data_IF_792459418223
#
_entry.id   IF_792459418223
#
_cell.length_a   1.000
_cell.length_b   1.000
_cell.length_c   1.000
_cell.angle_alpha   90.00
_cell.angle_beta   90.00
_cell.angle_gamma   90.00
#
_symmetry.space_group_name_H-M   'P 1'
#
loop_
_entity.id
_entity.type
_entity.pdbx_description
1 polymer ?
#
# COMPACT_ATOMS: atom_id res chain seq x y z
N UNK A 1 -7.85 12.96 -31.33
CA UNK A 1 -8.41 11.36 -30.17
C UNK A 1 -7.65 11.80 -28.85
N UNK A 2 -7.92 12.06 -27.85
CA UNK A 2 -7.46 11.85 -26.78
C UNK A 2 -7.49 10.24 -26.12
N UNK A 3 -6.13 10.31 -26.15
CA UNK A 3 -6.15 8.53 -25.23
C UNK A 3 -6.14 8.79 -24.15
N UNK A 4 -7.39 8.63 -23.65
CA UNK A 4 -7.71 8.09 -22.45
C UNK A 4 -7.03 7.30 -21.70
N UNK A 5 -6.14 7.39 -20.94
CA UNK A 5 -5.25 6.81 -20.48
C UNK A 5 -5.92 5.73 -19.41
N UNK A 6 -5.51 4.79 -19.36
CA UNK A 6 -6.63 3.36 -18.95
C UNK A 6 -5.84 2.37 -17.80
N UNK A 7 -6.02 2.77 -16.72
CA UNK A 7 -6.19 2.09 -15.27
C UNK A 7 -6.84 0.77 -15.11
N UNK A 8 -6.06 -0.70 -15.59
CA UNK A 8 -7.44 -1.86 -15.11
C UNK A 8 -6.58 -2.67 -14.38
N UNK A 9 -7.30 -3.88 -13.26
CA UNK A 9 -6.88 -4.67 -12.24
C UNK A 9 -7.29 -5.86 -12.77
N UNK A 10 -6.35 -6.66 -13.03
CA UNK A 10 -6.22 -8.23 -13.07
C UNK A 10 -5.82 -9.21 -12.31
N UNK A 11 -6.45 -9.88 -11.77
CA UNK A 11 -6.45 -11.00 -10.45
C UNK A 11 -5.22 -11.83 -10.75
N UNK A 12 -4.21 -11.96 -10.16
CA UNK A 12 -3.15 -12.78 -9.76
C UNK A 12 -3.28 -14.10 -10.68
N UNK A 13 -2.77 -15.10 -11.97
CA UNK A 13 -3.11 -16.39 -12.23
C UNK A 13 -1.63 -16.95 -12.25
N UNK A 14 -1.19 -18.41 -11.85
CA UNK A 14 -0.14 -18.52 -11.94
C UNK A 14 1.26 -18.70 -12.77
N UNK A 15 0.39 -18.27 -13.96
CA UNK A 15 1.46 -18.01 -14.95
C UNK A 15 2.21 -16.75 -14.94
N UNK A 16 1.55 -15.71 -14.31
CA UNK A 16 2.36 -14.69 -14.02
C UNK A 16 2.82 -14.35 -12.76
N UNK A 17 3.77 -16.02 -11.92
CA UNK A 17 4.28 -15.35 -10.82
C UNK A 17 5.07 -15.51 -11.04
N UNK A 18 5.92 -15.56 -12.11
CA UNK A 18 7.66 -14.52 -12.17
C UNK A 18 7.40 -13.07 -12.51
N UNK A 19 6.43 -12.23 -13.17
CA UNK A 19 5.94 -10.72 -12.75
C UNK A 19 5.40 -10.67 -11.22
N UNK A 20 4.60 -11.56 -10.23
CA UNK A 20 4.63 -11.53 -9.23
C UNK A 20 5.63 -10.89 -8.49
N UNK A 21 6.75 -12.09 -8.41
CA UNK A 21 7.65 -12.38 -7.41
C UNK A 21 8.78 -10.54 -7.93
N UNK A 22 8.94 -10.16 -9.27
CA UNK A 22 9.51 -9.13 -9.73
C UNK A 22 8.67 -8.00 -8.72
N UNK A 23 7.87 -8.03 -8.77
CA UNK A 23 7.33 -6.84 -8.12
C UNK A 23 7.34 -6.67 -6.86
N UNK A 24 7.15 -7.91 -6.18
CA UNK A 24 6.70 -7.75 -4.74
C UNK A 24 8.99 -7.28 -4.48
N UNK A 25 9.91 -8.09 -5.03
CA UNK A 25 11.03 -7.40 -4.67
C UNK A 25 11.31 -6.11 -5.04
N UNK A 26 10.78 -5.29 -6.43
CA UNK A 26 10.88 -4.19 -5.97
C UNK A 26 10.10 -3.10 -5.22
N UNK A 27 9.31 -3.70 -4.82
CA UNK A 27 8.16 -2.71 -3.53
C UNK A 27 9.25 -2.98 -2.26
N UNK A 28 9.70 -4.06 -1.82
CA UNK A 28 10.69 -3.88 -0.49
C UNK A 28 11.99 -3.49 -0.92
N UNK A 29 12.26 -3.26 -2.02
CA UNK A 29 13.36 -2.21 -2.45
C UNK A 29 13.31 -1.09 -2.55
N UNK A 30 12.51 -0.41 -2.79
CA UNK A 30 12.03 0.66 -3.03
C UNK A 30 11.02 1.30 -1.15
N UNK A 31 10.54 0.20 -0.62
CA UNK A 31 10.12 0.82 0.48
C UNK A 31 10.85 0.69 1.68
N UNK A 32 11.91 -0.22 1.59
CA UNK A 32 12.86 -0.72 3.03
C UNK A 32 13.70 -0.95 2.92
N UNK A 33 14.36 -0.55 1.83
CA UNK A 33 15.34 -0.78 0.92
C UNK A 33 15.84 -1.95 1.30
N UNK A 34 15.14 -2.98 1.19
CA UNK A 34 15.48 -4.52 1.20
C UNK A 34 15.48 -5.28 0.04
N UNK A 35 16.83 -6.04 -0.20
CA UNK A 35 16.66 -7.00 -1.34
C UNK A 35 16.59 -8.01 -0.99
N UNK A 36 15.28 -8.49 -1.40
CA UNK A 36 14.86 -9.74 -1.40
C UNK A 36 15.10 -10.79 -1.87
N UNK A 37 15.27 -12.28 -1.68
CA UNK A 37 15.55 -13.58 -2.24
C UNK A 37 14.07 -14.36 -3.54
N UNK A 38 14.38 -14.56 -4.42
CA UNK A 38 13.38 -14.89 -5.41
C UNK A 38 12.08 -15.82 -4.25
N UNK A 39 13.05 -16.73 -3.02
CA UNK A 39 12.07 -17.65 -2.48
C UNK A 39 11.59 -16.43 -1.32
N UNK A 40 11.73 -15.45 -0.41
CA UNK A 40 11.37 -14.77 0.22
C UNK A 40 10.46 -13.96 -0.45
N UNK A 41 10.27 -13.70 -1.95
CA UNK A 41 9.18 -12.82 -2.58
C UNK A 41 8.16 -13.74 -2.62
N UNK A 42 8.81 -15.19 -2.87
CA UNK A 42 7.60 -15.95 -3.23
C UNK A 42 6.69 -16.63 -2.17
N UNK A 43 7.40 -16.56 -0.71
CA UNK A 43 6.37 -16.77 0.67
C UNK A 43 5.91 -15.47 0.46
N UNK A 44 5.85 -14.86 0.59
CA UNK A 44 5.09 -13.19 0.37
C UNK A 44 3.98 -13.22 -0.33
N UNK A 45 3.94 -13.99 -1.71
CA UNK A 45 2.95 -13.99 -2.75
C UNK A 45 2.07 -15.04 -2.07
N UNK A 46 2.84 -16.21 -1.34
CA UNK A 46 2.19 -17.30 -1.20
C UNK A 46 0.96 -16.61 0.07
N UNK A 47 1.48 -16.07 1.04
CA UNK A 47 0.49 -15.51 2.10
C UNK A 47 -0.66 -14.54 1.31
N UNK A 48 -0.30 -13.46 0.49
CA UNK A 48 -0.88 -12.63 -0.20
C UNK A 48 -1.70 -13.16 -0.58
N UNK A 49 -1.95 -14.23 -1.22
CA UNK A 49 -3.17 -15.13 -2.20
C UNK A 49 -3.39 -16.02 -1.32
N UNK A 50 -3.28 -16.28 0.27
CA UNK A 50 -4.00 -17.29 0.79
C UNK A 50 -5.45 -16.57 1.15
N UNK A 51 -5.68 -17.55 1.76
CA UNK A 51 -7.43 -17.53 3.12
C UNK A 51 -8.09 -16.47 1.88
N UNK A 52 -8.35 -16.66 0.29
CA UNK A 52 -9.54 -15.65 -0.29
C UNK A 52 -8.28 -14.23 0.13
N UNK A 53 -7.72 -14.22 0.09
CA UNK A 53 -6.72 -12.36 -0.16
C UNK A 53 -6.63 -12.49 -1.95
N UNK A 54 -6.58 -11.22 -1.95
CA UNK A 54 -6.45 -11.35 -3.65
C UNK A 54 -5.42 -9.98 -3.78
N UNK A 55 -4.39 -10.67 -4.88
CA UNK A 55 -3.20 -9.78 -4.98
C UNK A 55 -3.62 -9.41 -6.98
N UNK A 56 -4.03 -8.22 -7.32
CA UNK A 56 -4.01 -7.48 -8.47
C UNK A 56 -3.11 -7.02 -8.85
N UNK A 57 -2.60 -7.61 -10.47
CA UNK A 57 -1.67 -6.24 -11.28
C UNK A 57 -2.15 -5.20 -11.52
N UNK A 58 -1.64 -4.20 -11.41
CA UNK A 58 -2.28 -2.77 -12.20
C UNK A 58 -2.09 -2.52 -13.08
N UNK A 59 -2.56 -2.82 -14.52
CA UNK A 59 -2.44 -2.50 -15.76
C UNK A 59 -2.49 -0.85 -16.23
N UNK A 60 -1.37 -0.73 -16.78
CA UNK A 60 -1.91 0.89 -17.50
C UNK A 60 -1.26 0.53 -18.99
N UNK A 61 -2.17 1.33 -19.40
CA UNK A 61 -2.09 1.59 -21.15
C UNK A 61 -1.77 0.01 -21.59
N UNK A 62 -2.06 -0.92 -21.03
CA UNK A 62 -1.72 -2.76 -21.58
C UNK A 62 -0.03 -3.11 -20.99
N UNK A 63 0.53 -1.92 -20.40
CA UNK A 63 1.52 -2.62 -19.47
C UNK A 63 1.33 -2.73 -18.18
N UNK A 64 2.17 -3.67 -17.26
CA UNK A 64 2.12 -3.83 -15.55
C UNK A 64 2.60 -3.14 -15.45
N UNK A 65 1.95 -1.96 -14.87
CA UNK A 65 2.93 -0.55 -13.54
C UNK A 65 2.78 -0.83 -12.63
N UNK A 66 2.58 -1.82 -11.82
CA UNK A 66 2.59 -2.14 -10.05
C UNK A 66 1.79 -3.20 -9.54
N UNK A 67 1.26 -3.76 -8.99
CA UNK A 67 0.42 -4.12 -7.67
C UNK A 67 -0.42 -4.00 -6.86
N UNK A 68 -1.54 -4.37 -6.53
CA UNK A 68 -2.11 -3.64 -4.94
C UNK A 68 -2.62 -5.28 -4.93
N UNK A 69 -2.88 -5.88 -3.29
CA UNK A 69 -2.96 -6.47 -2.13
C UNK A 69 -3.90 -6.05 -1.47
N UNK A 70 -4.92 -6.89 -1.66
CA UNK A 70 -6.15 -7.04 -0.80
C UNK A 70 -6.15 -8.19 0.37
N UNK A 71 -6.51 -7.82 1.39
CA UNK A 71 -6.59 -8.92 2.59
C UNK A 71 -7.29 -9.10 3.33
N UNK A 72 -7.46 -9.70 4.61
CA UNK A 72 -8.17 -10.04 5.86
C UNK A 72 -7.30 -9.58 7.26
N UNK A 73 -8.74 -9.29 7.53
CA UNK A 73 -7.77 -9.26 8.91
C UNK A 73 -8.65 -9.34 10.42
N UNK A 74 -9.28 -10.75 9.97
CA UNK A 74 -10.28 -11.69 10.52
C UNK A 74 -11.40 -11.35 10.22
N UNK A 75 -11.93 -10.77 9.17
CA UNK A 75 -13.84 -10.07 8.41
C UNK A 75 -13.23 -10.40 7.64
N UNK A 76 -14.32 -9.70 6.30
CA UNK A 76 -13.74 -9.26 4.61
C UNK A 76 -12.67 -9.40 4.33
N UNK A 77 -12.37 -9.69 3.17
CA UNK A 77 -11.20 -9.17 2.62
C UNK A 77 -11.46 -8.00 1.75
N UNK A 78 -10.94 -6.82 2.83
CA UNK A 78 -11.57 -5.16 2.56
C UNK A 78 -10.38 -4.46 3.08
N UNK A 79 -9.11 -4.96 3.58
CA UNK A 79 -7.93 -4.10 3.91
C UNK A 79 -7.09 -3.69 2.63
N UNK A 80 -6.93 -2.93 2.06
CA UNK A 80 -5.72 -2.80 0.83
C UNK A 80 -4.51 -2.78 1.90
N UNK A 81 -3.66 -4.02 1.73
CA UNK A 81 -2.61 -3.85 2.89
C UNK A 81 -1.11 -3.26 2.02
N UNK A 82 -1.21 -3.79 0.49
CA UNK A 82 -0.38 -3.24 -0.10
C UNK A 82 -0.84 -2.54 -1.58
N UNK A 83 -0.05 -1.64 -2.00
CA UNK A 83 -0.28 -0.84 -2.92
C UNK A 83 1.24 -0.04 -3.48
N UNK A 84 1.80 -0.55 -4.64
CA UNK A 84 3.19 -0.54 -5.38
C UNK A 84 3.04 0.05 -6.90
N UNK A 85 3.27 0.82 -7.57
CA UNK A 85 3.18 1.56 -8.59
C UNK A 85 4.37 1.79 -8.62
N UNK A 86 5.17 1.08 -9.98
CA UNK A 86 6.83 1.24 -10.44
C UNK A 86 7.36 2.58 -10.55
N UNK A 87 8.33 2.83 -10.09
CA UNK A 87 8.80 4.42 -10.35
C UNK A 87 8.33 5.37 -11.36
N UNK A 88 8.74 4.17 -12.55
CA UNK A 88 8.56 4.65 -14.19
C UNK A 88 7.13 5.29 -14.37
N UNK A 89 6.32 4.65 -13.92
CA UNK A 89 4.78 4.74 -13.73
C UNK A 89 3.99 6.06 -12.88
N UNK A 90 5.27 6.19 -11.45
CA UNK A 90 4.40 7.16 -10.85
C UNK A 90 4.14 8.76 -11.08
N UNK A 91 3.07 9.17 -10.19
CA UNK A 91 2.95 10.67 -10.87
C UNK A 91 1.94 10.64 -11.89
N UNK A 92 1.38 9.70 -12.24
CA UNK A 92 1.19 9.57 -13.53
C UNK A 92 -1.23 9.42 -13.16
N UNK A 93 -1.59 9.50 -11.50
CA UNK A 93 -2.81 9.51 -10.72
C UNK A 93 -2.96 7.66 -10.80
N UNK A 94 -2.30 6.77 -11.36
CA UNK A 94 -2.13 5.44 -11.40
C UNK A 94 -3.24 4.65 -9.66
N UNK A 95 -1.97 5.08 -8.79
CA UNK A 95 -2.75 4.88 -7.44
C UNK A 95 -4.16 5.31 -7.04
N UNK A 96 -4.48 6.48 -7.42
CA UNK A 96 -5.80 6.80 -6.84
C UNK A 96 -6.62 6.30 -8.36
N UNK A 97 -6.77 5.86 -9.26
CA UNK A 97 -7.17 5.42 -9.84
C UNK A 97 -7.35 3.77 -9.35
N UNK A 98 -6.53 2.84 -9.18
CA UNK A 98 -6.34 1.63 -8.39
C UNK A 98 -7.32 1.86 -7.54
N UNK A 99 -7.28 2.42 -6.35
CA UNK A 99 -8.22 2.53 -4.87
C UNK A 99 -9.23 2.86 -5.49
N UNK A 100 -9.70 3.60 -6.76
CA UNK A 100 -11.34 3.59 -6.93
C UNK A 100 -11.39 2.67 -7.49
N UNK A 101 -10.78 1.46 -8.27
CA UNK A 101 -11.48 -0.07 -8.98
C UNK A 101 -11.33 -0.62 -7.71
N UNK A 102 -10.49 -0.38 -6.89
CA UNK A 102 -10.63 -1.70 -5.66
C UNK A 102 -12.17 -0.85 -4.49
N UNK A 103 -12.11 0.31 -4.65
CA UNK A 103 -13.44 0.54 -3.58
C UNK A 103 -14.53 -0.31 -4.50
N UNK A 104 -14.74 -0.05 -6.28
CA UNK A 104 -15.86 -0.50 -6.26
C UNK A 104 -16.18 -2.36 -6.61
N UNK A 105 -14.93 -2.90 -6.44
CA UNK A 105 -14.78 -4.48 -6.46
C UNK A 105 -15.44 -4.43 -4.34
N UNK A 106 -15.02 -4.08 -3.61
CA UNK A 106 -15.25 -4.07 -2.46
C UNK A 106 -16.38 -3.92 -2.00
N UNK A 107 -16.96 -2.91 -1.99
CA UNK A 107 -18.70 -2.20 -2.26
C UNK A 107 -19.22 -3.57 -2.52
N UNK A 108 -18.78 -4.54 -3.40
CA UNK A 108 -20.42 -5.62 -3.31
C UNK A 108 -20.42 -6.66 -1.66
N UNK A 109 -19.57 -6.64 -1.49
CA UNK A 109 -19.06 -7.26 -0.32
C UNK A 109 -18.37 -6.72 1.32
N UNK A 110 -18.39 -5.12 1.30
CA UNK A 110 -18.07 -4.85 2.40
C UNK A 110 -18.62 -2.95 2.14
N UNK A 111 -18.87 -2.32 3.78
CA UNK A 111 -19.42 -1.32 3.82
C UNK A 111 -18.29 -0.15 3.55
N UNK A 112 -17.01 -0.86 3.63
CA UNK A 112 -15.63 0.37 3.73
C UNK A 112 -14.66 -0.16 3.43
N UNK A 113 -13.71 0.24 2.72
CA UNK A 113 -12.06 -0.51 2.85
C UNK A 113 -11.26 0.37 3.26
N UNK A 114 -10.61 -0.52 4.26
CA UNK A 114 -9.40 -0.35 4.93
C UNK A 114 -8.40 0.13 4.39
N UNK A 115 -7.09 1.19 5.08
CA UNK A 115 -6.07 0.87 4.49
C UNK A 115 -5.19 1.45 6.15
N UNK A 116 -4.24 1.24 6.11
CA UNK A 116 -2.99 1.84 7.06
C UNK A 116 -1.88 2.61 6.31
N UNK A 117 -1.14 3.81 7.16
CA UNK A 117 -0.13 4.53 6.61
C UNK A 117 0.56 4.79 7.82
N UNK A 118 1.66 4.93 7.54
CA UNK A 118 2.52 5.70 8.43
C UNK A 118 2.53 7.19 8.42
N UNK A 119 2.50 7.83 9.90
CA UNK A 119 1.63 8.53 9.90
C UNK A 119 2.95 9.57 9.26
N UNK A 120 4.17 9.50 9.02
CA UNK A 120 5.10 10.09 8.96
C UNK A 120 4.96 10.61 6.82
N UNK A 121 4.57 9.51 6.37
CA UNK A 121 3.97 9.57 5.04
C UNK A 121 2.64 10.26 4.96
N UNK A 122 3.10 11.70 5.04
CA UNK A 122 2.42 12.58 4.34
C UNK A 122 1.95 12.75 3.20
N UNK A 123 2.63 12.67 2.26
CA UNK A 123 2.01 12.00 0.53
C UNK A 123 1.01 11.33 0.08
N UNK A 124 1.28 10.25 1.19
CA UNK A 124 0.00 8.98 1.12
C UNK A 124 -1.19 9.48 1.96
N UNK A 125 -0.86 10.38 2.87
CA UNK A 125 -1.66 11.05 3.45
C UNK A 125 -2.90 11.59 2.98
N UNK A 126 -2.04 12.97 2.31
CA UNK A 126 -2.65 13.63 0.95
C UNK A 126 -3.35 13.05 0.30
N UNK A 127 -2.99 11.90 -0.56
CA UNK A 127 -3.56 10.83 -1.83
C UNK A 127 -4.84 10.55 -0.58
N UNK A 128 -4.64 10.01 0.48
CA UNK A 128 -5.80 9.41 0.73
C UNK A 128 -7.06 9.83 0.88
N UNK A 129 -6.53 11.52 1.92
CA UNK A 129 -7.63 12.29 2.07
C UNK A 129 -8.42 12.96 0.87
N UNK A 130 -7.59 13.09 -0.44
CA UNK A 130 -8.80 13.92 -1.55
C UNK A 130 -9.16 12.36 -2.48
N UNK A 131 -9.28 11.40 -1.82
CA UNK A 131 -10.28 10.28 -2.26
C UNK A 131 -11.32 10.07 -1.27
N UNK A 132 -10.99 11.15 -0.14
CA UNK A 132 -12.16 10.64 0.72
C UNK A 132 -11.79 10.00 1.36
N UNK A 133 -10.56 9.32 2.38
CA UNK A 133 -10.42 8.49 3.46
C UNK A 133 -10.00 9.44 4.77
N UNK A 134 -11.24 10.03 5.14
CA UNK A 134 -11.21 10.67 6.46
C UNK A 134 -11.95 10.50 7.68
N UNK A 135 -11.65 9.22 7.63
CA UNK A 135 -12.63 8.56 8.75
C UNK A 135 -11.57 7.71 9.22
N UNK A 136 -11.05 8.10 10.77
CA UNK A 136 -9.82 7.59 11.98
C UNK A 136 -10.82 6.39 12.04
N UNK A 137 -10.29 4.94 11.69
CA UNK A 137 -10.51 4.14 12.40
C UNK A 137 -9.88 3.38 14.01
N UNK A 138 -8.88 3.27 13.60
CA UNK A 138 -7.66 2.74 14.98
C UNK A 138 -6.62 3.71 14.94
N UNK A 139 -5.96 3.62 16.07
CA UNK A 139 -5.00 4.40 16.58
C UNK A 139 -3.53 3.67 16.76
N UNK A 140 -2.26 3.18 16.19
CA UNK A 140 -1.43 2.62 16.73
C UNK A 140 -0.42 3.53 17.50
N UNK A 141 -0.28 3.48 18.68
CA UNK A 141 0.47 4.16 19.80
C UNK A 141 1.78 3.62 20.45
N UNK A 142 2.84 3.76 20.30
CA UNK A 142 4.30 3.11 20.58
C UNK A 142 4.94 4.55 22.32
N UNK A 143 5.51 3.36 22.50
CA UNK A 143 6.69 3.89 23.46
C UNK A 143 7.75 3.67 22.93
N UNK A 144 8.80 4.87 22.60
CA UNK A 144 10.16 4.55 22.32
C UNK A 144 11.08 3.79 23.79
N UNK A 145 11.25 2.92 23.52
CA UNK A 145 12.51 2.20 24.73
C UNK A 145 13.82 2.82 24.74
N UNK A 146 14.06 3.47 23.78
CA UNK A 146 15.42 3.91 23.15
C UNK A 146 15.19 5.09 22.87
N UNK A 147 16.75 5.77 22.19
CA UNK A 147 16.99 7.40 22.59
C UNK A 147 17.39 7.20 20.47
N UNK A 148 16.85 5.78 20.11
CA UNK A 148 17.46 6.47 18.50
C UNK A 148 16.63 7.36 17.34
N UNK A 149 15.42 7.28 17.79
CA UNK A 149 14.35 8.49 17.43
C UNK A 149 13.90 9.76 17.62
N UNK A 150 13.94 10.27 16.34
CA UNK A 150 13.76 11.93 16.49
C UNK A 150 12.50 12.19 16.60
N UNK A 151 11.66 13.19 16.93
CA UNK A 151 10.39 13.92 16.57
C UNK A 151 10.21 14.86 15.35
N UNK A 152 9.77 14.66 14.30
CA UNK A 152 9.52 15.30 13.09
C UNK A 152 8.29 16.10 13.01
N UNK A 153 7.25 15.48 13.79
CA UNK A 153 6.18 16.24 13.68
C UNK A 153 5.64 15.97 15.04
N UNK A 154 4.07 17.05 15.28
CA UNK A 154 2.92 16.68 16.38
C UNK A 154 1.67 16.63 15.69
N UNK A 155 0.86 15.79 16.09
CA UNK A 155 -1.01 15.46 15.67
C UNK A 155 -1.14 15.82 17.03
N UNK A 156 -2.44 16.17 16.95
CA UNK A 156 -3.87 16.06 18.19
C UNK A 156 -4.60 15.42 17.02
N UNK A 157 -4.86 14.27 18.52
CA UNK A 157 -5.47 12.77 18.26
C UNK A 157 -6.19 13.03 19.22
N UNK A 158 -8.05 13.50 19.29
CA UNK A 158 -8.73 13.33 20.54
C UNK A 158 -8.60 14.23 21.65
N UNK A 159 -8.12 15.34 20.96
CA UNK A 159 -7.60 16.30 22.48
C UNK A 159 -6.19 16.19 22.85
N UNK A 160 -5.39 14.86 22.45
CA UNK A 160 -3.96 14.22 22.80
C UNK A 160 -2.96 14.46 22.07
N UNK A 161 -1.89 15.23 22.26
CA UNK A 161 -0.47 15.80 21.56
C UNK A 161 0.16 14.19 21.38
N UNK A 162 0.18 13.61 20.01
CA UNK A 162 1.43 12.38 19.91
C UNK A 162 2.06 12.91 19.02
N UNK A 163 3.52 12.38 19.09
CA UNK A 163 4.51 12.88 18.49
C UNK A 163 5.05 11.71 17.19
N UNK A 164 5.22 12.07 15.98
CA UNK A 164 5.60 11.86 14.84
C UNK A 164 6.99 11.92 14.86
N UNK A 165 7.27 10.37 14.83
CA UNK A 165 8.98 10.16 14.66
C UNK A 165 9.72 9.78 13.89
N UNK A 166 11.10 9.71 13.45
CA UNK A 166 11.33 8.98 12.78
C UNK A 166 13.25 8.67 13.43
N UNK A 167 13.84 7.49 12.42
CA UNK A 167 14.87 6.93 13.42
C UNK A 167 15.72 8.35 13.14
N UNK A 168 16.59 8.04 14.08
CA UNK A 168 17.87 9.24 13.48
C UNK A 168 18.78 8.64 12.80
N UNK A 169 19.02 9.28 11.38
CA UNK A 169 19.79 9.31 10.19
C UNK A 169 21.29 9.18 11.69
N UNK A 170 22.65 7.72 11.40
CA UNK A 170 23.68 7.90 12.07
C UNK A 170 24.53 8.92 10.92
N UNK A 171 24.81 10.04 11.43
CA UNK A 171 26.01 10.71 11.34
C UNK A 171 27.45 9.44 11.11
N UNK A 172 27.32 8.58 9.52
CA UNK A 172 28.77 8.15 9.51
C UNK A 172 29.98 9.23 9.33
#
# INVERSE_FOLDING_TARGET
MEVTMKVSLHLYAPQLQGKAIKLIKRFWKEHNDEDLTDDDAMADLGQWINEGNKFYFINYNGEIAGFAHLGSRGGAVDWLEHLFVEPEYQRRGIAGETITLLEEIVKEYSMSLYLEVAARNIEALKLYQRLGYDTLNTVTIRKDLSGTFEVIERAQIAGHELKIKKLKTSEI
#
